data_IF_885787148293
#
_entry.id   IF_885787148293
#
_cell.length_a   1.000
_cell.length_b   1.000
_cell.length_c   1.000
_cell.angle_alpha   90.00
_cell.angle_beta   90.00
_cell.angle_gamma   90.00
#
_symmetry.space_group_name_H-M   'P 1'
#
loop_
_entity.id
_entity.type
_entity.pdbx_description
1 polymer ?
#
# COMPACT_ATOMS: atom_id res chain seq x y z
N UNK A 1 0.25 -22.09 -4.92
CA UNK A 1 0.96 -22.04 -5.87
C UNK A 1 2.81 -21.54 -5.12
N UNK A 2 2.42 -20.71 -3.89
CA UNK A 2 4.20 -20.62 -3.29
C UNK A 2 4.59 -22.09 -2.80
N UNK A 3 3.54 -22.86 -2.43
CA UNK A 3 3.87 -24.06 -1.65
C UNK A 3 4.74 -25.21 -2.95
N UNK A 4 3.82 -24.77 -4.48
CA UNK A 4 4.23 -25.68 -5.75
C UNK A 4 5.43 -25.30 -5.75
N UNK A 5 5.75 -24.15 -5.89
CA UNK A 5 7.13 -23.80 -6.19
C UNK A 5 8.35 -24.00 -5.41
N UNK A 6 7.80 -24.11 -4.65
CA UNK A 6 9.08 -24.57 -2.98
C UNK A 6 10.25 -23.97 -2.82
N UNK A 7 11.49 -24.43 -3.10
CA UNK A 7 12.32 -24.44 -2.94
C UNK A 7 13.06 -23.22 -4.36
N UNK A 8 12.65 -23.26 -5.30
CA UNK A 8 12.73 -22.72 -6.12
C UNK A 8 12.37 -21.00 -6.46
N UNK A 9 11.91 -20.95 -5.39
CA UNK A 9 11.03 -19.61 -5.11
C UNK A 9 11.52 -18.78 -4.52
N UNK A 10 12.80 -17.61 -4.88
CA UNK A 10 13.75 -16.63 -4.01
C UNK A 10 13.25 -15.26 -3.58
N UNK A 11 11.73 -15.36 -4.26
CA UNK A 11 10.87 -13.67 -4.15
C UNK A 11 9.32 -14.01 -4.49
N UNK A 12 8.70 -13.74 -2.91
CA UNK A 12 7.08 -13.35 -3.28
C UNK A 12 7.27 -11.85 -3.09
N UNK A 13 6.77 -10.81 -4.20
CA UNK A 13 6.62 -9.71 -4.42
C UNK A 13 5.11 -9.86 -4.73
N UNK A 14 4.09 -9.40 -4.07
CA UNK A 14 2.27 -8.96 -3.88
C UNK A 14 2.03 -7.87 -3.96
N UNK A 15 0.87 -7.47 -4.42
CA UNK A 15 -0.05 -6.58 -3.79
C UNK A 15 -0.65 -6.56 -2.19
N UNK A 16 -0.58 -5.51 -1.20
CA UNK A 16 -1.18 -5.54 -0.26
C UNK A 16 -2.86 -5.76 -0.09
N UNK A 17 -2.95 -4.68 -1.14
CA UNK A 17 -4.54 -4.63 -1.87
C UNK A 17 -4.77 -4.33 -3.76
N UNK A 18 -5.79 -4.82 -3.59
CA UNK A 18 -5.70 -5.03 -5.60
C UNK A 18 -6.71 -3.70 -6.11
N UNK A 19 -5.76 -3.07 -6.61
CA UNK A 19 -6.71 -2.16 -7.10
C UNK A 19 -7.66 -2.08 -8.55
N UNK A 20 -7.72 -2.88 -8.70
CA UNK A 20 -8.91 -3.12 -9.61
C UNK A 20 -10.20 -3.60 -8.86
N UNK A 21 -9.97 -5.02 -7.88
CA UNK A 21 -11.26 -5.43 -7.33
C UNK A 21 -11.39 -4.84 -5.50
N UNK A 22 -10.17 -4.05 -5.25
CA UNK A 22 -10.41 -3.33 -3.75
C UNK A 22 -10.67 -4.24 -2.70
N UNK A 23 -9.57 -5.67 -2.95
CA UNK A 23 -9.45 -6.57 -2.04
C UNK A 23 -8.49 -6.62 -1.45
N UNK A 24 -8.48 -6.97 0.03
CA UNK A 24 -7.51 -6.66 0.96
C UNK A 24 -6.53 -8.58 1.04
N UNK A 25 -5.48 -8.25 0.50
CA UNK A 25 -5.04 -9.86 0.50
C UNK A 25 -4.69 -10.02 2.10
N UNK A 26 -4.51 -11.34 2.29
CA UNK A 26 -3.63 -11.69 4.17
C UNK A 26 -2.37 -12.03 3.97
N UNK A 27 -1.50 -10.75 4.27
CA UNK A 27 -0.32 -10.55 4.31
C UNK A 27 0.39 -11.44 5.31
N UNK A 28 0.09 -11.42 6.10
CA UNK A 28 0.74 -12.32 7.33
C UNK A 28 0.46 -14.07 6.54
N UNK A 29 -0.70 -14.71 6.17
CA UNK A 29 -0.12 -15.93 6.14
C UNK A 29 0.27 -16.12 4.45
N UNK A 30 0.46 -14.82 3.61
CA UNK A 30 1.20 -15.00 2.41
C UNK A 30 3.00 -14.42 2.89
N UNK A 31 3.31 -13.84 3.85
CA UNK A 31 4.31 -13.69 4.12
C UNK A 31 5.04 -15.23 4.80
N UNK A 32 4.34 -15.84 6.04
CA UNK A 32 4.01 -16.81 6.44
C UNK A 32 4.61 -18.27 5.71
N UNK A 33 3.57 -17.87 4.70
CA UNK A 33 3.56 -18.95 3.07
C UNK A 33 5.22 -19.07 2.40
N UNK A 34 5.56 -17.65 2.13
CA UNK A 34 6.89 -17.35 1.54
C UNK A 34 7.87 -18.01 2.13
N UNK A 35 7.85 -17.71 3.67
CA UNK A 35 9.46 -17.80 4.77
C UNK A 35 9.34 -19.27 4.90
N UNK A 36 8.23 -20.34 5.03
CA UNK A 36 8.52 -21.78 4.53
C UNK A 36 9.31 -22.29 3.46
N UNK A 37 8.61 -21.60 2.61
CA UNK A 37 9.52 -21.91 1.47
C UNK A 37 11.42 -21.53 0.97
N UNK A 38 11.64 -20.71 2.24
CA UNK A 38 13.03 -19.90 2.38
C UNK A 38 12.47 -18.79 1.17
N UNK A 39 11.42 -18.25 0.44
CA UNK A 39 11.40 -17.14 -0.42
C UNK A 39 11.73 -15.61 0.94
N UNK A 40 12.20 -14.82 0.18
CA UNK A 40 11.84 -13.28 0.57
C UNK A 40 10.37 -12.45 0.35
N UNK A 41 9.82 -11.95 1.22
CA UNK A 41 8.45 -11.22 0.42
C UNK A 41 8.33 -9.88 1.09
N UNK A 42 7.95 -9.42 -0.27
CA UNK A 42 7.58 -8.40 0.04
C UNK A 42 6.42 -7.35 -0.56
N UNK A 43 5.54 -6.91 -0.32
CA UNK A 43 4.60 -5.99 -0.85
C UNK A 43 4.37 -4.88 -1.57
N UNK A 44 3.88 -4.76 -2.64
CA UNK A 44 3.17 -3.37 -3.04
C UNK A 44 2.01 -2.48 -2.41
N UNK A 45 2.34 -1.57 -1.32
CA UNK A 45 1.62 -0.87 -0.73
C UNK A 45 0.95 0.15 -1.16
N UNK A 46 1.12 0.21 -2.77
CA UNK A 46 0.28 1.39 -2.85
C UNK A 46 -1.15 1.97 -2.89
N UNK A 47 -2.13 0.95 -2.58
CA UNK A 47 -3.47 1.14 -2.54
C UNK A 47 -4.17 0.82 -1.22
N UNK A 48 -2.56 0.22 -0.11
CA UNK A 48 -3.10 -0.28 1.41
C UNK A 48 -2.38 0.97 2.36
N UNK A 49 -1.33 1.79 2.10
CA UNK A 49 -0.91 2.50 3.01
C UNK A 49 -1.81 3.42 3.12
N UNK A 50 -2.21 4.09 4.49
CA UNK A 50 -2.93 5.18 4.66
C UNK A 50 -4.32 4.87 4.52
N UNK A 51 -4.78 3.51 3.90
CA UNK A 51 -6.19 2.96 3.53
C UNK A 51 -6.76 1.57 4.35
N UNK A 52 -5.61 0.96 5.22
CA UNK A 52 -6.09 -0.14 6.17
C UNK A 52 -4.73 -0.37 7.42
N UNK A 53 -4.80 -0.69 7.98
CA UNK A 53 -3.95 -1.37 9.26
C UNK A 53 -2.92 -2.13 8.61
N UNK A 54 -2.11 -1.41 9.25
CA UNK A 54 -0.33 -2.72 8.46
C UNK A 54 0.58 -2.96 9.63
N UNK A 55 0.60 -4.18 10.00
CA UNK A 55 1.59 -4.78 11.22
C UNK A 55 2.76 -5.18 10.47
N UNK A 56 3.75 -4.25 9.34
CA UNK A 56 4.31 -5.53 8.77
C UNK A 56 5.34 -6.08 9.36
N UNK A 57 6.02 -5.46 10.84
CA UNK A 57 6.99 -5.95 11.53
C UNK A 57 6.74 -7.11 12.25
N UNK A 58 5.54 -6.87 12.91
CA UNK A 58 4.58 -8.21 13.44
C UNK A 58 4.53 -9.69 12.33
N UNK A 59 4.18 -9.20 11.42
CA UNK A 59 3.90 -9.72 10.10
C UNK A 59 5.28 -10.45 9.49
N UNK A 60 6.36 -10.18 10.28
CA UNK A 60 7.45 -10.20 9.15
C UNK A 60 7.99 -10.13 8.13
N UNK A 61 7.19 -9.21 7.71
CA UNK A 61 7.65 -9.03 6.13
C UNK A 61 9.07 -8.34 5.59
N UNK A 62 9.59 -9.13 4.99
CA UNK A 62 11.26 -8.41 4.59
C UNK A 62 10.91 -6.98 3.94
N UNK A 63 10.17 -6.90 2.93
CA UNK A 63 10.47 -5.22 2.61
C UNK A 63 8.64 -4.70 2.12
N UNK A 64 8.68 -3.77 1.99
CA UNK A 64 7.50 -3.05 1.42
C UNK A 64 7.86 -1.56 0.72
N UNK A 65 6.89 -1.42 -0.54
CA UNK A 65 6.85 -0.42 -0.70
C UNK A 65 5.78 0.76 -1.18
N UNK A 66 5.48 1.77 -1.35
CA UNK A 66 3.85 2.88 -1.11
C UNK A 66 4.35 3.91 -2.00
N UNK A 67 3.71 4.19 -2.92
CA UNK A 67 3.25 5.72 -2.99
C UNK A 67 2.66 6.59 -1.96
N UNK A 68 2.88 7.71 -2.14
CA UNK A 68 2.30 8.93 -0.03
C UNK A 68 1.42 9.36 -1.16
N UNK A 69 0.96 9.61 -2.35
CA UNK A 69 0.05 10.54 -3.38
C UNK A 69 -1.32 10.09 -2.81
N UNK A 70 -1.73 8.65 -2.85
CA UNK A 70 -2.63 8.47 -3.11
C UNK A 70 -3.58 8.30 -1.59
N UNK A 71 -4.09 7.53 -0.67
CA UNK A 71 -4.60 7.61 0.56
C UNK A 71 -3.56 7.94 1.68
N UNK A 72 -2.46 8.30 1.30
CA UNK A 72 -1.59 9.09 2.58
C UNK A 72 -1.48 10.52 2.23
N UNK A 73 -2.21 11.30 0.74
CA UNK A 73 -2.86 12.40 0.81
C UNK A 73 -1.48 13.37 0.82
N UNK A 74 -0.24 13.00 0.48
CA UNK A 74 1.05 13.57 0.08
C UNK A 74 1.18 14.49 -1.02
N UNK A 75 0.07 15.09 -1.68
CA UNK A 75 0.04 15.33 -2.76
C UNK A 75 0.27 15.17 -3.93
N UNK A 76 0.46 15.57 -5.78
CA UNK A 76 0.59 14.93 -7.10
C UNK A 76 2.79 15.00 -6.38
N UNK A 77 3.08 13.75 -6.89
CA UNK A 77 4.64 14.09 -6.63
C UNK A 77 5.06 13.63 -5.80
N UNK A 78 4.35 13.43 -4.31
CA UNK A 78 4.93 12.84 -3.42
C UNK A 78 6.04 11.54 -3.24
N UNK A 79 7.03 11.87 -2.00
CA UNK A 79 7.91 10.85 -2.00
C UNK A 79 7.15 9.34 -1.85
N UNK A 80 7.69 8.56 -2.38
CA UNK A 80 7.82 7.28 -1.93
C UNK A 80 8.16 6.74 0.01
N UNK A 81 7.28 5.63 0.18
CA UNK A 81 7.80 5.57 1.19
C UNK A 81 8.31 3.45 1.14
N UNK A 82 9.15 3.11 1.70
CA UNK A 82 10.19 1.99 2.26
C UNK A 82 9.93 1.30 3.17
N UNK A 83 10.03 0.36 3.73
CA UNK A 83 9.63 -0.75 4.82
C UNK A 83 11.10 -1.59 4.38
N UNK A 84 11.88 -1.71 5.53
CA UNK A 84 12.63 -3.28 5.16
C UNK A 84 12.66 -3.59 7.08
N UNK A 85 12.68 -4.62 7.30
CA UNK A 85 12.59 -5.38 8.26
C UNK A 85 13.61 -5.14 8.83
N UNK A 86 14.26 -4.99 10.55
CA UNK A 86 15.23 -4.94 11.24
C UNK A 86 15.94 -6.10 10.65
N UNK A 87 15.51 -7.29 10.75
CA UNK A 87 16.50 -8.40 10.37
C UNK A 87 17.41 -8.27 8.87
N UNK A 88 17.02 -7.14 8.25
CA UNK A 88 18.16 -7.32 7.12
C UNK A 88 18.88 -5.60 7.07
N UNK A 89 19.07 -5.04 7.93
CA UNK A 89 19.29 -3.60 8.08
C UNK A 89 20.56 -3.74 8.58
N UNK A 90 20.95 -4.51 9.25
CA UNK A 90 22.11 -4.83 9.97
C UNK A 90 23.29 -5.51 9.13
N UNK A 91 22.77 -6.14 8.11
CA UNK A 91 23.53 -7.01 6.91
C UNK A 91 24.08 -6.44 5.95
N UNK A 92 25.36 -6.10 6.32
CA UNK A 92 26.34 -5.15 5.60
C UNK A 92 26.65 -6.11 3.93
N UNK A 93 26.50 -7.38 3.88
CA UNK A 93 27.39 -8.30 2.63
C UNK A 93 25.48 -7.89 1.96
N UNK A 94 24.17 -7.63 2.57
CA UNK A 94 23.46 -7.30 1.82
C UNK A 94 23.64 -6.58 0.19
N UNK A 95 23.49 -6.84 -0.72
CA UNK A 95 23.69 -6.07 -2.32
C UNK A 95 22.64 -5.09 -2.01
N UNK A 96 23.49 -3.23 -1.74
CA UNK A 96 22.48 -2.27 -2.27
C UNK A 96 22.74 -1.67 -3.36
N UNK A 97 21.92 -0.79 -4.01
CA UNK A 97 22.06 0.39 -5.07
C UNK A 97 23.10 1.33 -3.81
N UNK A 98 24.12 1.37 -3.46
CA UNK A 98 24.62 2.64 -1.92
C UNK A 98 24.43 3.86 -2.94
N UNK A 99 24.17 4.65 -2.27
CA UNK A 99 23.99 5.98 -2.30
C UNK A 99 24.00 6.92 -1.16
N UNK A 100 24.39 7.97 -1.56
CA UNK A 100 24.58 9.25 -0.78
C UNK A 100 24.74 9.41 0.57
N UNK A 101 23.27 9.50 0.37
CA UNK A 101 22.32 9.44 1.46
C UNK A 101 21.92 8.39 2.63
N UNK A 102 22.18 7.14 1.96
CA UNK A 102 22.22 5.69 2.68
C UNK A 102 23.93 5.38 3.72
N UNK A 103 24.75 6.11 3.31
CA UNK A 103 25.65 6.62 3.96
C UNK A 103 25.94 7.07 5.49
N UNK A 104 26.20 6.08 6.27
CA UNK A 104 26.54 6.66 7.64
C UNK A 104 26.47 8.06 7.60
N UNK A 105 26.25 9.05 8.44
CA UNK A 105 26.14 10.40 8.58
C UNK A 105 27.37 10.75 8.97
N UNK A 106 28.00 10.49 9.83
CA UNK A 106 29.38 10.86 10.39
C UNK A 106 30.05 10.95 9.21
N UNK A 107 30.47 9.48 8.48
CA UNK A 107 31.19 9.27 7.70
C UNK A 107 31.56 9.61 6.39
N UNK A 108 29.94 10.29 5.71
CA UNK A 108 29.94 10.54 4.61
C UNK A 108 30.67 11.39 3.68
N UNK A 109 30.98 12.39 4.39
CA UNK A 109 31.52 13.66 4.03
C UNK A 109 33.12 13.07 4.31
N UNK A 110 33.76 11.90 4.48
CA UNK A 110 34.92 12.09 4.74
C UNK A 110 35.63 10.97 3.51
N UNK A 111 34.72 10.70 2.52
CA UNK A 111 34.95 10.36 1.22
C UNK A 111 35.82 9.46 0.74
N UNK A 112 35.09 8.34 1.88
CA UNK A 112 35.95 7.26 2.05
C UNK A 112 35.86 6.26 0.72
N UNK A 113 36.53 5.14 0.52
CA UNK A 113 36.28 4.11 -0.79
C UNK A 113 34.99 3.45 -0.67
N UNK A 114 34.78 3.22 0.37
CA UNK A 114 33.96 1.98 0.67
C UNK A 114 32.52 2.32 1.55
N UNK A 115 31.56 1.75 0.72
CA UNK A 115 30.44 2.05 1.53
C UNK A 115 30.10 1.62 2.62
N UNK A 116 29.64 2.91 4.28
CA UNK A 116 29.26 2.37 5.10
C UNK A 116 27.38 2.35 5.26
N UNK A 117 26.57 1.37 5.05
CA UNK A 117 25.50 1.51 5.53
C UNK A 117 24.84 2.17 6.46
N UNK A 118 24.02 3.37 6.72
CA UNK A 118 22.87 3.36 7.93
C UNK A 118 21.85 2.01 8.34
N UNK A 119 22.36 1.68 9.66
CA UNK A 119 21.45 0.34 9.53
C UNK A 119 20.50 0.56 10.11
N UNK A 120 19.37 0.87 9.05
CA UNK A 120 17.57 1.63 8.77
C UNK A 120 17.44 1.13 7.65
N UNK A 121 16.55 1.49 7.46
CA UNK A 121 15.93 1.91 5.89
C UNK A 121 16.24 2.67 5.29
N UNK A 122 16.78 3.28 5.90
CA UNK A 122 17.65 4.96 5.43
C UNK A 122 19.28 4.30 4.69
N UNK A 123 19.48 2.99 4.78
CA UNK A 123 20.84 2.67 3.76
C UNK A 123 20.30 2.50 2.61
N UNK A 124 18.99 2.36 2.17
CA UNK A 124 18.56 2.00 0.61
C UNK A 124 17.58 3.70 0.38
N UNK A 125 18.16 4.74 0.88
CA UNK A 125 17.99 5.82 0.40
C UNK A 125 19.39 6.78 -0.63
N UNK A 126 19.14 6.49 -2.07
CA UNK A 126 20.25 7.25 -2.83
C UNK A 126 20.42 8.15 -3.16
N UNK A 127 19.58 9.28 -2.51
CA UNK A 127 19.93 10.65 -3.32
C UNK A 127 19.13 11.33 -1.73
N UNK A 128 19.29 13.00 -1.78
CA UNK A 128 18.32 13.82 -0.86
C UNK A 128 16.85 13.76 -1.24
N UNK A 129 16.26 13.88 -0.20
CA UNK A 129 14.58 13.89 -0.74
C UNK A 129 13.87 15.16 -1.04
N UNK A 130 13.10 15.38 -1.64
CA UNK A 130 12.37 16.59 -1.84
C UNK A 130 11.84 17.48 -1.03
N UNK A 131 12.36 18.20 -0.67
CA UNK A 131 12.07 19.20 0.67
C UNK A 131 10.72 19.32 0.71
N UNK A 132 10.05 20.26 -0.45
CA UNK A 132 9.14 20.58 -0.65
C UNK A 132 7.53 19.93 -0.65
N UNK A 133 8.24 18.69 -0.99
CA UNK A 133 6.97 16.96 -1.06
C UNK A 133 7.02 16.56 0.04
N UNK A 134 7.95 16.80 0.83
CA UNK A 134 8.26 16.24 2.07
C UNK A 134 7.57 16.88 3.37
N UNK A 135 7.50 18.13 3.01
CA UNK A 135 6.91 19.51 3.75
C UNK A 135 5.30 19.06 3.98
N UNK A 136 4.70 18.80 2.08
CA UNK A 136 3.42 18.14 2.18
C UNK A 136 3.29 17.06 3.01
N UNK A 137 3.97 15.88 2.89
CA UNK A 137 3.54 14.66 3.01
C UNK A 137 3.69 15.08 4.79
N UNK A 138 4.46 15.76 5.52
CA UNK A 138 4.28 15.61 6.91
C UNK A 138 3.35 15.99 7.48
N UNK A 139 2.43 17.13 6.83
CA UNK A 139 1.07 18.11 7.10
C UNK A 139 -0.18 17.14 7.01
N UNK A 140 0.09 15.98 5.86
CA UNK A 140 -0.57 14.56 5.89
C UNK A 140 -0.44 13.82 7.17
N UNK A 141 0.48 13.42 7.10
CA UNK A 141 1.34 12.71 8.38
C UNK A 141 0.67 12.87 10.05
N UNK A 142 0.75 14.22 10.39
CA UNK A 142 0.39 15.08 11.60
C UNK A 142 -1.62 14.73 11.53
N UNK A 143 -1.82 14.50 10.24
CA UNK A 143 -3.24 13.98 10.83
C UNK A 143 -3.56 12.73 11.25
N UNK A 144 -3.02 11.92 10.15
CA UNK A 144 -3.03 10.35 10.65
C UNK A 144 -2.64 9.95 12.21
N UNK A 145 -1.07 10.96 12.93
CA UNK A 145 -1.16 10.68 14.02
C UNK A 145 -1.64 11.21 15.01
N UNK A 146 -2.79 12.52 14.70
CA UNK A 146 -3.72 13.03 15.52
C UNK A 146 -5.20 11.81 15.70
N UNK A 147 -5.07 11.05 14.70
CA UNK A 147 -6.83 10.39 14.02
C UNK A 147 -6.06 9.22 14.86
N UNK A 148 -5.26 8.45 14.27
CA UNK A 148 -5.38 7.11 14.49
C UNK A 148 -5.64 6.30 13.27
N UNK A 149 -5.29 5.23 12.91
CA UNK A 149 -5.35 4.10 11.65
C UNK A 149 -6.71 3.83 12.39
N UNK A 150 -7.20 3.35 13.40
CA UNK A 150 -7.95 2.48 14.12
C UNK A 150 -9.26 3.42 13.91
N UNK A 151 -9.36 4.71 13.94
CA UNK A 151 -10.52 5.31 13.49
C UNK A 151 -10.73 5.51 11.96
N UNK A 152 -9.70 5.92 11.56
CA UNK A 152 -9.67 5.93 10.11
C UNK A 152 -10.57 4.38 9.65
N UNK A 153 -9.88 3.50 9.74
CA UNK A 153 -10.46 2.10 9.52
C UNK A 153 -12.18 1.99 9.93
N UNK A 154 -12.74 2.27 11.02
CA UNK A 154 -13.92 2.38 11.51
C UNK A 154 -14.86 3.48 10.22
N UNK A 155 -13.84 4.55 10.24
CA UNK A 155 -14.65 5.27 9.53
C UNK A 155 -14.97 4.26 7.84
N UNK A 156 -14.09 4.11 7.56
CA UNK A 156 -13.93 3.39 5.87
C UNK A 156 -15.04 2.34 6.28
N UNK A 157 -14.79 1.19 7.41
CA UNK A 157 -16.18 0.41 7.28
C UNK A 157 -17.46 0.86 6.87
N UNK A 158 -17.71 2.17 7.85
CA UNK A 158 -19.00 2.53 7.68
C UNK A 158 -19.52 3.48 6.41
N UNK A 159 -18.61 3.86 5.99
CA UNK A 159 -18.83 4.55 4.73
C UNK A 159 -18.80 3.51 3.32
N UNK A 160 -18.14 2.50 3.29
CA UNK A 160 -18.13 1.35 2.08
C UNK A 160 -19.75 0.43 2.78
N UNK A 161 -20.14 0.31 3.88
CA UNK A 161 -21.65 -0.39 3.94
C UNK A 161 -22.19 0.50 3.64
N UNK A 162 -22.47 1.98 3.54
CA UNK A 162 -23.29 2.79 3.42
C UNK A 162 -23.03 3.27 2.28
N UNK A 163 -22.36 2.97 1.36
CA UNK A 163 -22.42 2.69 -0.08
C UNK A 163 -22.74 1.60 -0.68
N UNK A 164 -22.40 0.61 -0.19
CA UNK A 164 -22.45 -0.84 -0.76
C UNK A 164 -24.20 -1.41 -0.65
N UNK A 165 -25.28 -0.71 0.92
CA UNK A 165 -26.28 -0.58 1.01
C UNK A 165 -27.32 0.29 -0.27
N UNK A 166 -26.64 1.59 -0.21
CA UNK A 166 -27.20 2.60 -1.43
C UNK A 166 -27.06 1.86 -3.04
N UNK A 167 -26.10 1.19 -3.39
CA UNK A 167 -26.22 0.97 -4.81
C UNK A 167 -26.66 -0.42 -4.96
N UNK A 168 -27.07 -1.52 -3.69
CA UNK A 168 -28.07 -2.45 -3.58
C UNK A 168 -29.34 -2.15 -3.60
N UNK A 169 -29.84 -0.82 -3.30
CA UNK A 169 -31.43 -0.40 -3.39
C UNK A 169 -31.48 -0.09 -4.71
N UNK A 170 -30.47 0.77 -5.10
CA UNK A 170 -30.46 1.27 -6.71
C UNK A 170 -30.92 0.20 -7.51
N UNK A 171 -30.12 -0.80 -7.49
CA UNK A 171 -30.00 -1.95 -7.87
C UNK A 171 -31.50 -2.53 -8.27
N UNK A 172 -31.98 -2.77 -6.72
CA UNK A 172 -33.00 -3.54 -6.71
C UNK A 172 -34.58 -2.90 -7.03
N UNK A 173 -34.21 -1.11 -7.27
CA UNK A 173 -35.18 -0.99 -7.38
C UNK A 173 -35.03 0.19 -8.85
N UNK A 174 -34.28 -0.72 -9.33
CA UNK A 174 -34.42 -0.75 -11.40
C UNK A 174 -34.38 -1.50 -12.03
N UNK A 175 -35.45 -1.37 -12.75
CA UNK A 175 -35.81 -2.40 -13.86
C UNK A 175 -34.70 -2.60 -15.29
N UNK A 176 -33.66 -0.97 -15.34
CA UNK A 176 -33.01 -1.02 -16.44
C UNK A 176 -31.51 -0.69 -16.29
N UNK A 177 -30.77 -1.35 -14.51
CA UNK A 177 -29.72 -1.28 -14.09
C UNK A 177 -29.33 -2.44 -13.35
N UNK A 178 -28.35 -3.05 -13.35
CA UNK A 178 -27.94 -3.97 -12.55
C UNK A 178 -26.27 -3.85 -12.39
N UNK A 179 -26.16 -3.79 -11.06
CA UNK A 179 -25.26 -3.43 -10.58
C UNK A 179 -24.25 -4.67 -10.10
N UNK A 180 -23.45 -5.24 -10.02
CA UNK A 180 -22.46 -6.22 -9.52
C UNK A 180 -21.09 -5.47 -8.78
N UNK A 181 -21.26 -5.72 -7.20
CA UNK A 181 -19.67 -5.42 -6.68
C UNK A 181 -19.03 -6.25 -6.65
N UNK A 182 -18.21 -6.17 -7.25
CA UNK A 182 -16.85 -7.56 -7.28
C UNK A 182 -16.00 -7.20 -6.26
N UNK A 183 -16.37 -5.94 -5.62
CA UNK A 183 -14.88 -6.06 -4.36
C UNK A 183 -15.70 -7.10 -3.32
N UNK A 184 -14.70 -7.78 -2.08
CA UNK A 184 -15.41 -8.63 -1.29
C UNK A 184 -16.60 -7.82 -0.36
N UNK A 185 -17.20 -8.88 0.12
CA UNK A 185 -18.70 -8.17 1.05
C UNK A 185 -17.65 -8.01 2.32
N UNK A 186 -16.77 -9.06 3.00
CA UNK A 186 -16.51 -9.09 3.96
C UNK A 186 -15.71 -7.83 4.51
N UNK A 187 -16.07 -6.66 5.16
CA UNK A 187 -15.15 -6.10 5.74
C UNK A 187 -13.75 -5.86 5.65
N UNK A 188 -13.59 -7.19 6.54
CA UNK A 188 -11.70 -7.05 6.76
C UNK A 188 -11.28 -7.87 5.39
N UNK A 189 -12.19 -8.23 4.27
CA UNK A 189 -11.06 -7.98 3.52
C UNK A 189 -11.33 -7.58 2.28
N UNK A 190 -11.17 -5.93 2.49
CA UNK A 190 -11.38 -4.82 1.45
C UNK A 190 -10.76 -3.83 2.63
N UNK A 191 -10.42 -2.50 1.41
CA UNK A 191 -10.11 -1.12 1.76
C UNK A 191 -11.14 -0.52 1.56
N UNK A 192 -10.88 0.99 1.23
CA UNK A 192 -12.08 1.96 0.95
C UNK A 192 -12.54 2.10 -0.07
N UNK A 193 -12.71 0.91 -1.45
CA UNK A 193 -13.23 1.19 -2.43
C UNK A 193 -14.18 -0.10 -2.66
N UNK A 194 -14.75 0.52 -3.40
CA UNK A 194 -15.94 -0.87 -3.71
C UNK A 194 -15.78 -0.59 -4.97
N UNK A 195 -15.26 -1.57 -6.24
CA UNK A 195 -15.52 -1.75 -8.03
C UNK A 195 -16.93 -2.37 -8.01
N UNK A 196 -17.75 -1.66 -9.05
CA UNK A 196 -18.96 -1.53 -9.24
C UNK A 196 -18.64 -2.15 -10.87
N UNK A 197 -19.51 -2.87 -11.22
CA UNK A 197 -19.32 -3.47 -12.85
C UNK A 197 -21.16 -2.98 -12.64
N UNK A 198 -21.54 -1.94 -14.00
CA UNK A 198 -22.63 -2.03 -14.41
C UNK A 198 -23.28 -2.35 -15.50
N UNK A 199 -24.11 -3.37 -15.33
CA UNK A 199 -24.38 -4.41 -16.25
C UNK A 199 -25.66 -3.38 -17.33
N UNK A 200 -25.17 -3.64 -18.69
CA UNK A 200 -25.88 -2.33 -19.98
C UNK A 200 -25.22 -1.61 -20.39
N UNK A 201 -26.04 0.14 -20.49
CA UNK A 201 -25.45 1.30 -21.07
C UNK A 201 -24.40 1.75 -20.06
N UNK A 202 -23.14 1.69 -20.12
CA UNK A 202 -22.46 1.97 -19.13
C UNK A 202 -22.16 3.21 -19.87
N UNK A 203 -21.96 3.94 -20.88
CA UNK A 203 -21.27 5.16 -21.34
C UNK A 203 -22.69 6.40 -20.90
N UNK A 204 -23.35 6.36 -20.98
CA UNK A 204 -24.73 7.00 -20.91
C UNK A 204 -24.33 7.53 -19.01
N UNK A 205 -24.39 6.47 -18.51
CA UNK A 205 -24.09 6.41 -16.92
C UNK A 205 -22.67 7.15 -17.00
N UNK A 206 -22.15 6.82 -16.87
CA UNK A 206 -20.47 7.40 -16.94
C UNK A 206 -20.60 8.69 -17.12
N UNK A 207 -21.05 9.50 -18.39
CA UNK A 207 -21.35 10.57 -18.95
C UNK A 207 -22.12 11.57 -17.59
N UNK A 208 -23.35 10.96 -17.55
CA UNK A 208 -24.39 11.62 -15.77
C UNK A 208 -23.58 12.13 -15.03
N UNK A 209 -22.59 11.20 -14.53
CA UNK A 209 -22.08 10.88 -13.48
C UNK A 209 -20.85 12.24 -13.18
N UNK A 210 -20.30 12.20 -14.22
CA UNK A 210 -18.90 13.23 -14.46
C UNK A 210 -20.13 14.55 -14.69
N UNK A 211 -21.32 14.58 -15.35
CA UNK A 211 -22.00 15.58 -15.42
C UNK A 211 -22.18 16.47 -13.83
N UNK A 212 -22.69 15.53 -13.42
CA UNK A 212 -23.19 15.49 -11.42
C UNK A 212 -21.99 16.50 -10.87
N UNK A 213 -20.84 15.77 -11.38
CA UNK A 213 -20.12 16.53 -10.68
C UNK A 213 -19.15 14.70 -9.75
N UNK A 214 -19.64 13.58 -10.45
CA UNK A 214 -19.01 12.39 -9.56
C UNK A 214 -17.96 11.76 -10.70
N UNK A 215 -16.83 11.74 -10.05
CA UNK A 215 -15.13 11.48 -10.82
C UNK A 215 -15.03 10.35 -9.96
#
# INVERSE_FOLDING_TARGET
>A
KIYELGDELAVVMFGGLNYYTGQLFDMQAITEAGHKVGAKVGFDLAHAAGNVELFLHDWKVDFAAWCTYKYMNSSPGGVAGLFVHENHVSNEELLRLAGWWGHDKERRFLMEPQFKPIHSAESWQLSNAPVLGMAAHLASLDIYDEVGMSAISKKREDLTAYLEFVINEVSNSSAHTNFEIITPKNPKERGSQLSILAHGQLKPLFDILTKEGVI
#
